data_IF_085725367198
#
_entry.id   IF_085725367198
#
_cell.length_a   1.000
_cell.length_b   1.000
_cell.length_c   1.000
_cell.angle_alpha   90.00
_cell.angle_beta   90.00
_cell.angle_gamma   90.00
#
_symmetry.space_group_name_H-M   'P 1'
#
loop_
_entity.id
_entity.type
_entity.pdbx_description
1 polymer ?
#
# COMPACT_ATOMS: atom_id res chain seq x y z
N UNK A 1 13.20 27.14 18.71
CA UNK A 1 11.39 26.38 19.08
C UNK A 1 12.17 24.86 19.63
N UNK A 2 11.61 24.39 20.71
CA UNK A 2 12.28 22.78 21.04
C UNK A 2 11.61 22.07 20.18
N UNK A 3 12.39 20.78 19.72
CA UNK A 3 11.73 19.58 18.63
C UNK A 3 11.16 18.54 19.53
N UNK A 4 10.69 18.98 21.27
CA UNK A 4 9.72 18.26 21.46
C UNK A 4 8.08 18.59 21.72
N UNK A 5 7.98 19.86 20.89
CA UNK A 5 6.34 19.91 21.33
C UNK A 5 5.48 20.19 20.11
N UNK A 6 5.88 20.21 19.04
CA UNK A 6 5.05 19.25 18.15
C UNK A 6 4.20 17.76 17.70
N UNK A 7 3.69 17.34 18.41
CA UNK A 7 2.26 16.99 17.96
C UNK A 7 2.31 15.89 16.89
N UNK A 8 3.26 15.41 16.95
CA UNK A 8 2.92 13.37 16.29
C UNK A 8 2.94 12.30 17.31
N UNK A 9 3.52 12.53 18.91
CA UNK A 9 3.98 11.34 19.55
C UNK A 9 2.13 11.45 20.41
N UNK A 10 1.38 12.54 19.68
CA UNK A 10 0.32 12.19 20.90
C UNK A 10 -0.78 11.27 20.91
N UNK A 11 -1.00 10.57 19.89
CA UNK A 11 -1.85 9.24 19.50
C UNK A 11 -1.14 8.18 19.88
N UNK A 12 0.07 8.20 19.81
CA UNK A 12 1.16 6.51 20.21
C UNK A 12 1.19 6.70 22.08
N UNK A 13 1.09 8.20 22.60
CA UNK A 13 1.28 8.24 24.02
C UNK A 13 -0.22 8.34 24.50
N UNK A 14 -0.99 8.20 24.41
CA UNK A 14 -2.36 8.31 24.32
C UNK A 14 -2.65 6.98 24.29
N UNK A 15 -2.34 6.17 23.39
CA UNK A 15 -2.68 4.63 23.32
C UNK A 15 -1.74 3.97 23.90
N UNK A 16 -0.86 4.59 24.47
CA UNK A 16 0.22 3.97 25.74
C UNK A 16 -0.40 4.29 27.11
N UNK A 17 -1.05 5.05 27.15
CA UNK A 17 -1.67 5.91 28.25
C UNK A 17 -2.91 5.03 28.51
N UNK A 18 -3.95 4.32 27.14
CA UNK A 18 -4.62 3.32 27.11
C UNK A 18 -4.12 2.11 27.50
N UNK A 19 -3.14 1.40 27.05
CA UNK A 19 -2.40 0.20 27.77
C UNK A 19 -2.10 0.25 29.37
N UNK A 20 -1.37 1.14 29.40
CA UNK A 20 -1.07 1.28 31.06
C UNK A 20 -2.62 1.02 31.62
N UNK A 21 -3.99 2.17 31.56
CA UNK A 21 -4.90 2.43 32.30
C UNK A 21 -5.75 0.94 32.59
N UNK A 22 -6.24 0.65 30.75
CA UNK A 22 -6.50 -0.53 30.71
C UNK A 22 -5.92 -2.07 31.79
N UNK A 23 -4.66 -1.89 31.22
CA UNK A 23 -3.73 -3.41 31.26
C UNK A 23 -4.54 -4.75 30.57
N UNK A 24 -4.51 -4.42 29.40
CA UNK A 24 -5.26 -5.60 28.57
C UNK A 24 -3.76 -6.80 28.44
N UNK A 25 -4.25 -7.61 28.47
CA UNK A 25 -3.72 -9.25 28.10
C UNK A 25 -2.48 -8.91 27.52
N UNK A 26 -3.48 -8.49 25.98
CA UNK A 26 -2.34 -8.07 24.70
C UNK A 26 -2.80 -6.87 24.50
N UNK A 27 -1.68 -6.36 23.83
CA UNK A 27 -1.66 -4.86 23.16
C UNK A 27 -0.94 -5.36 21.79
N UNK A 28 -1.44 -4.93 20.81
CA UNK A 28 -0.71 -4.46 19.20
C UNK A 28 -0.34 -3.32 19.00
N UNK A 29 0.38 -2.75 18.69
CA UNK A 29 0.97 -1.23 17.89
C UNK A 29 0.79 -1.44 16.63
N UNK A 30 0.67 -1.34 16.02
CA UNK A 30 0.62 -1.29 13.97
C UNK A 30 0.88 0.17 13.70
N UNK A 31 2.07 0.49 12.59
CA UNK A 31 2.46 1.29 12.43
C UNK A 31 3.25 1.44 11.01
N UNK A 32 3.39 2.75 10.32
CA UNK A 32 4.18 2.90 8.77
C UNK A 32 5.53 1.99 9.43
N UNK A 33 6.05 1.26 8.62
CA UNK A 33 7.45 1.20 8.44
C UNK A 33 8.74 1.59 8.86
N UNK A 34 8.53 3.03 8.76
CA UNK A 34 9.88 4.13 9.13
C UNK A 34 9.45 4.73 10.58
N UNK A 35 8.60 3.75 11.11
CA UNK A 35 7.53 4.16 12.84
C UNK A 35 9.35 3.57 13.41
N UNK A 36 9.92 2.77 13.46
CA UNK A 36 11.35 2.46 13.82
C UNK A 36 12.31 2.73 13.92
N UNK A 37 12.70 3.72 12.77
CA UNK A 37 13.81 5.42 12.35
C UNK A 37 13.49 6.21 12.64
N UNK A 38 11.74 6.46 12.94
CA UNK A 38 11.15 8.20 12.91
C UNK A 38 11.75 8.35 14.14
N UNK A 39 11.91 10.31 13.71
CA UNK A 39 13.00 11.21 14.83
C UNK A 39 14.15 10.51 15.81
N UNK A 40 15.36 9.76 14.33
CA UNK A 40 16.13 9.09 15.49
C UNK A 40 15.93 7.92 16.12
N UNK A 41 14.94 6.97 15.57
CA UNK A 41 14.31 6.06 16.80
C UNK A 41 13.84 6.33 17.95
N UNK A 42 13.69 8.08 18.69
CA UNK A 42 13.46 8.19 19.81
C UNK A 42 11.92 7.76 20.01
N UNK A 43 11.02 7.69 19.12
CA UNK A 43 9.22 7.95 19.51
C UNK A 43 9.36 6.06 19.92
N UNK A 44 10.21 5.48 18.58
CA UNK A 44 10.15 3.96 18.96
C UNK A 44 11.08 3.24 20.37
N UNK A 45 11.97 4.12 20.78
CA UNK A 45 12.55 3.89 22.32
C UNK A 45 11.63 3.72 23.21
N UNK A 46 11.01 5.07 23.36
CA UNK A 46 10.28 5.44 24.32
C UNK A 46 9.18 4.48 24.06
N UNK A 47 8.37 4.08 22.92
CA UNK A 47 7.40 3.38 23.53
C UNK A 47 7.77 2.00 23.71
N UNK A 48 8.69 1.46 23.71
CA UNK A 48 9.60 -0.03 24.42
C UNK A 48 9.37 0.19 25.63
N UNK A 49 10.33 1.51 26.02
CA UNK A 49 10.62 1.81 27.66
C UNK A 49 9.28 1.84 27.92
N UNK A 50 8.22 2.43 27.59
CA UNK A 50 7.17 2.67 28.30
C UNK A 50 6.15 1.13 28.49
N UNK A 51 6.62 0.14 27.63
CA UNK A 51 5.56 -1.06 27.66
C UNK A 51 6.25 -2.00 28.62
N UNK A 52 7.77 -1.68 28.42
CA UNK A 52 8.54 -2.43 29.43
C UNK A 52 8.56 -2.00 30.91
N UNK A 53 8.39 -0.44 31.35
CA UNK A 53 8.30 -0.50 32.42
C UNK A 53 7.02 -0.63 33.36
N UNK A 54 5.90 -0.84 32.31
CA UNK A 54 4.75 -1.13 32.71
C UNK A 54 4.43 -2.70 33.04
N UNK A 55 5.49 -3.76 32.61
CA UNK A 55 5.93 -4.89 33.05
C UNK A 55 5.38 -6.13 31.73
N UNK A 56 5.09 -4.90 30.90
CA UNK A 56 5.06 -5.91 29.59
C UNK A 56 5.55 -6.88 29.13
N UNK A 57 5.90 -8.11 28.91
CA UNK A 57 6.85 -8.74 27.94
C UNK A 57 6.82 -8.01 26.37
N UNK A 58 7.67 -7.58 25.68
CA UNK A 58 7.38 -6.90 24.20
C UNK A 58 8.48 -7.55 22.92
N UNK A 59 7.82 -7.55 22.16
CA UNK A 59 8.29 -8.01 20.40
C UNK A 59 7.72 -7.36 19.82
N UNK A 60 9.02 -6.40 18.84
CA UNK A 60 8.67 -5.90 17.75
C UNK A 60 8.83 -6.43 16.22
N UNK A 61 8.16 -5.97 15.62
CA UNK A 61 9.20 -6.47 14.02
C UNK A 61 8.24 -5.70 12.60
N UNK A 62 8.97 -5.93 11.32
CA UNK A 62 8.78 -5.01 10.08
C UNK A 62 8.08 -6.52 9.46
N UNK A 63 6.88 -6.48 9.21
CA UNK A 63 6.70 -7.22 7.99
C UNK A 63 5.78 -7.07 6.89
N UNK A 64 5.76 -7.69 5.84
CA UNK A 64 5.28 -7.44 4.57
C UNK A 64 4.32 -7.64 3.90
N UNK A 65 3.27 -7.06 4.02
CA UNK A 65 1.89 -7.87 3.89
C UNK A 65 2.10 -8.93 2.44
N UNK A 66 2.12 -8.43 1.29
CA UNK A 66 2.50 -9.21 0.42
C UNK A 66 2.73 -10.93 0.44
N UNK A 67 3.64 -11.18 1.45
CA UNK A 67 3.93 -12.74 2.24
C UNK A 67 2.87 -12.84 2.78
N UNK A 68 1.77 -12.55 3.21
CA UNK A 68 0.95 -13.08 3.74
C UNK A 68 -0.76 -12.89 2.93
N UNK A 69 -0.47 -13.33 1.29
CA UNK A 69 -1.26 -13.55 0.39
C UNK A 69 -2.37 -12.75 -0.38
N UNK A 70 -1.92 -11.18 -0.38
CA UNK A 70 -2.19 -9.87 -1.56
C UNK A 70 -1.28 -9.63 -2.46
N UNK A 71 -1.69 -8.90 -2.93
CA UNK A 71 -1.03 -8.26 -4.16
C UNK A 71 0.13 -7.14 -3.89
N UNK A 72 0.23 -6.94 -2.74
CA UNK A 72 0.67 -5.30 -2.22
C UNK A 72 2.08 -4.80 -1.53
N UNK A 73 2.99 -4.26 -2.11
CA UNK A 73 3.98 -4.08 -1.24
C UNK A 73 3.87 -3.00 -0.31
N UNK A 74 3.96 -3.66 0.95
CA UNK A 74 3.06 -2.58 2.11
C UNK A 74 4.08 -3.31 3.48
N UNK A 75 4.82 -2.75 4.01
CA UNK A 75 5.66 -2.80 4.97
C UNK A 75 4.89 -2.38 5.87
N UNK A 76 5.00 -2.90 7.51
CA UNK A 76 4.42 -2.30 8.56
C UNK A 76 4.94 -2.44 9.55
N UNK A 77 5.24 -1.93 10.63
CA UNK A 77 6.03 -1.78 11.87
C UNK A 77 4.89 -2.27 12.82
N UNK A 78 5.19 -3.43 13.39
CA UNK A 78 4.15 -4.59 14.42
C UNK A 78 5.24 -4.48 16.16
N UNK A 79 4.51 -3.52 17.26
CA UNK A 79 4.53 -4.15 18.45
C UNK A 79 3.32 -5.34 19.26
N UNK A 80 4.01 -6.38 19.43
CA UNK A 80 3.22 -7.10 20.69
C UNK A 80 3.40 -6.62 21.81
N UNK A 81 3.09 -6.61 22.93
CA UNK A 81 2.85 -6.62 24.09
C UNK A 81 1.80 -7.50 24.79
N UNK A 82 2.40 -8.68 25.96
CA UNK A 82 1.92 -9.17 26.72
C UNK A 82 2.23 -9.29 28.01
N UNK A 83 0.99 -9.27 28.88
CA UNK A 83 1.13 -9.32 29.84
C UNK A 83 1.70 -10.31 30.67
N UNK A 84 2.47 -9.85 32.24
CA UNK A 84 3.28 -11.11 32.67
C UNK A 84 2.85 -12.44 33.11
N UNK A 85 1.92 -12.35 33.05
CA UNK A 85 1.19 -13.86 33.09
C UNK A 85 0.97 -14.71 31.84
N UNK A 86 1.06 -14.15 30.39
CA UNK A 86 0.74 -14.29 29.21
C UNK A 86 1.66 -14.70 27.96
N UNK A 87 1.64 -15.84 27.42
CA UNK A 87 2.73 -15.82 26.61
C UNK A 87 2.60 -15.11 25.37
N UNK A 88 3.89 -14.21 25.31
CA UNK A 88 3.77 -13.13 23.66
C UNK A 88 4.48 -14.24 23.17
N UNK A 89 3.08 -13.67 21.97
CA UNK A 89 2.74 -14.26 20.56
C UNK A 89 4.15 -14.20 19.58
N UNK A 90 4.14 -15.12 19.28
CA UNK A 90 5.13 -15.40 18.02
C UNK A 90 4.84 -14.63 16.72
N UNK A 91 5.19 -14.16 15.39
CA UNK A 91 5.42 -13.80 14.08
C UNK A 91 5.05 -14.55 13.50
N UNK A 92 3.64 -14.46 12.44
CA UNK A 92 3.38 -15.53 11.57
C UNK A 92 4.27 -15.81 10.59
N UNK A 93 4.35 -16.88 10.39
CA UNK A 93 5.50 -17.54 9.11
C UNK A 93 4.99 -16.48 7.61
N UNK A 94 5.79 -16.51 6.98
CA UNK A 94 5.74 -15.76 5.35
C UNK A 94 4.77 -16.87 4.52
N UNK A 95 3.98 -16.81 4.32
CA UNK A 95 3.02 -17.75 3.33
C UNK A 95 3.27 -17.89 1.66
N UNK A 96 3.61 -16.89 1.25
CA UNK A 96 3.86 -16.14 -0.32
C UNK A 96 4.93 -15.94 -0.22
N UNK A 97 5.88 -15.78 -1.52
CA UNK A 97 6.96 -15.34 -1.98
C UNK A 97 6.45 -14.16 -2.43
N UNK A 98 7.67 -12.99 -1.98
CA UNK A 98 7.16 -11.71 -2.66
C UNK A 98 9.15 -11.26 -3.05
N UNK A 99 8.83 -10.26 -3.91
CA UNK A 99 9.94 -9.63 -4.04
C UNK A 99 10.68 -8.58 -2.50
N UNK A 100 12.07 -8.90 -2.75
CA UNK A 100 12.93 -8.81 -1.08
C UNK A 100 12.75 -7.78 -0.61
N UNK A 101 12.03 -8.04 1.09
CA UNK A 101 11.71 -7.04 1.67
C UNK A 101 12.12 -6.09 2.73
N UNK A 102 13.40 -6.62 2.25
CA UNK A 102 14.52 -5.85 3.56
C UNK A 102 13.58 -4.93 4.71
N UNK A 103 13.24 -6.24 5.08
CA UNK A 103 12.50 -6.42 7.12
C UNK A 103 13.33 -5.87 7.72
N UNK A 104 14.70 -6.34 8.00
CA UNK A 104 15.52 -5.62 8.95
C UNK A 104 15.11 -4.15 9.17
N UNK A 105 15.49 -4.43 11.10
CA UNK A 105 15.52 -2.85 11.49
C UNK A 105 17.01 -2.90 12.10
N UNK A 106 17.69 -1.43 11.84
CA UNK A 106 18.69 -0.96 12.14
C UNK A 106 19.00 -0.77 13.86
N UNK A 107 19.67 -1.91 14.33
CA UNK A 107 19.49 -1.64 15.66
C UNK A 107 20.55 -0.16 16.40
N UNK A 108 20.93 0.28 17.34
CA UNK A 108 21.72 0.75 18.34
C UNK A 108 23.21 -0.10 18.28
N UNK A 109 24.35 0.58 17.48
CA UNK A 109 25.60 -0.53 17.21
C UNK A 109 26.04 -0.77 16.19
N UNK A 110 24.71 -0.62 15.31
CA UNK A 110 24.68 -1.24 13.64
C UNK A 110 24.31 -2.89 13.40
N UNK A 111 24.03 -3.57 14.35
CA UNK A 111 23.25 -4.63 14.15
C UNK A 111 21.83 -4.62 13.47
N UNK A 112 21.32 -5.79 12.75
CA UNK A 112 20.10 -5.83 12.50
C UNK A 112 19.61 -6.25 12.80
N UNK A 113 18.15 -6.33 13.13
CA UNK A 113 16.97 -7.37 13.60
C UNK A 113 15.87 -7.72 12.65
N UNK A 114 15.60 -8.99 12.45
CA UNK A 114 14.71 -9.55 11.44
C UNK A 114 13.38 -10.08 12.29
N UNK A 115 12.61 -9.82 12.13
CA UNK A 115 11.30 -10.52 12.97
C UNK A 115 11.16 -12.15 11.95
N UNK A 116 10.97 -11.85 10.83
CA UNK A 116 10.92 -12.75 10.09
C UNK A 116 11.73 -13.27 8.96
N UNK A 117 11.79 -14.52 8.03
CA UNK A 117 13.01 -14.41 7.19
C UNK A 117 12.26 -13.94 6.59
N UNK A 118 13.34 -13.16 5.53
CA UNK A 118 12.56 -12.60 4.25
C UNK A 118 12.42 -13.70 3.22
N UNK A 119 11.03 -13.70 2.83
CA UNK A 119 10.66 -14.73 1.75
C UNK A 119 11.10 -14.71 0.31
N UNK A 120 11.86 -13.85 0.12
CA UNK A 120 12.30 -13.69 -1.09
C UNK A 120 13.03 -15.09 -1.50
N UNK A 121 13.62 -15.73 -0.86
CA UNK A 121 14.39 -16.97 -0.78
C UNK A 121 12.99 -18.36 -1.23
N UNK A 122 12.19 -18.08 -0.80
CA UNK A 122 11.49 -19.08 -0.78
C UNK A 122 9.71 -19.22 0.49
N UNK A 123 8.81 -19.51 -0.26
CA UNK A 123 7.92 -19.29 1.02
C UNK A 123 6.73 -21.02 0.15
N UNK A 124 5.71 -21.40 1.11
CA UNK A 124 5.16 -22.49 -0.08
C UNK A 124 4.02 -22.04 -0.70
N UNK A 125 4.00 -20.62 -1.08
CA UNK A 125 2.74 -20.68 -1.51
C UNK A 125 3.48 -19.22 -2.82
N UNK A 126 3.62 -19.17 -4.26
CA UNK A 126 3.32 -18.40 -5.36
C UNK A 126 3.27 -16.68 -4.83
N UNK A 127 3.62 -15.89 -5.41
CA UNK A 127 3.28 -14.48 -4.76
C UNK A 127 1.61 -13.95 -5.85
N UNK A 128 0.86 -13.61 -4.69
CA UNK A 128 -0.83 -13.21 -5.81
C UNK A 128 -0.09 -11.92 -6.17
N UNK A 129 -1.18 -11.79 -7.84
CA UNK A 129 -0.36 -10.74 -9.11
C UNK A 129 -1.86 -9.50 -9.08
N UNK A 130 -1.19 -8.40 -9.36
CA UNK A 130 -2.84 -7.69 -10.14
C UNK A 130 -4.10 -8.67 -10.90
N UNK A 131 -3.35 -9.73 -11.56
CA UNK A 131 -4.45 -10.53 -12.13
C UNK A 131 -4.68 -11.25 -11.56
N UNK A 132 -4.20 -11.66 -10.22
CA UNK A 132 -5.03 -12.87 -9.38
C UNK A 132 -6.04 -11.56 -8.61
N UNK A 133 -5.89 -10.44 -8.44
CA UNK A 133 -6.82 -9.97 -7.57
C UNK A 133 -8.27 -9.15 -8.23
N UNK A 134 -7.59 -8.40 -9.58
CA UNK A 134 -8.82 -7.12 -10.20
C UNK A 134 -9.08 -7.98 -11.75
N UNK A 135 -8.68 -8.96 -12.44
CA UNK A 135 -9.09 -9.65 -13.52
C UNK A 135 -10.31 -9.79 -13.67
N UNK A 136 -10.82 -10.67 -13.15
CA UNK A 136 -12.85 -11.04 -12.98
C UNK A 136 -13.72 -9.49 -13.12
N UNK A 137 -12.50 -8.20 -12.83
CA UNK A 137 -13.55 -7.34 -12.92
C UNK A 137 -14.16 -6.17 -14.11
N UNK A 138 -15.49 -6.28 -13.86
CA UNK A 138 -16.12 -5.47 -15.40
C UNK A 138 -15.63 -4.50 -15.60
N UNK A 139 -15.17 -3.99 -16.96
CA UNK A 139 -14.91 -3.20 -17.70
C UNK A 139 -15.43 -1.69 -16.69
N UNK A 140 -14.41 -0.87 -16.29
CA UNK A 140 -15.64 0.22 -16.15
C UNK A 140 -14.57 1.94 -16.76
N UNK A 141 -15.34 2.95 -17.04
CA UNK A 141 -15.07 4.22 -17.44
C UNK A 141 -14.04 5.01 -16.48
N UNK A 142 -13.89 6.19 -16.56
CA UNK A 142 -12.64 7.07 -15.78
C UNK A 142 -13.96 7.72 -15.11
N UNK A 143 -14.34 8.27 -13.86
CA UNK A 143 -15.24 8.86 -13.41
C UNK A 143 -16.39 7.83 -12.92
N UNK A 144 -16.64 6.54 -13.31
CA UNK A 144 -17.41 5.45 -12.61
C UNK A 144 -17.88 5.67 -11.26
N UNK A 145 -19.26 5.65 -11.09
CA UNK A 145 -19.75 6.27 -10.10
C UNK A 145 -21.31 5.11 -9.57
N UNK A 146 -21.13 3.62 -9.97
CA UNK A 146 -22.22 3.45 -10.34
C UNK A 146 -21.91 2.21 -8.41
N UNK A 147 -22.34 2.80 -7.39
CA UNK A 147 -22.10 1.67 -6.35
C UNK A 147 -22.23 0.48 -5.87
N UNK A 148 -23.07 -0.01 -7.13
CA UNK A 148 -23.69 -1.26 -6.91
C UNK A 148 -24.24 -2.08 -8.28
N UNK A 149 -23.47 -2.94 -8.58
CA UNK A 149 -23.60 -3.69 -10.24
C UNK A 149 -23.39 -5.33 -9.57
N UNK A 150 -23.51 -6.07 -10.74
CA UNK A 150 -23.07 -7.72 -10.43
C UNK A 150 -21.68 -7.77 -11.53
N UNK A 151 -21.45 -9.00 -10.84
CA UNK A 151 -20.34 -9.32 -12.01
C UNK A 151 -20.89 -10.17 -12.78
N UNK A 152 -20.18 -9.36 -14.08
CA UNK A 152 -20.59 -10.01 -15.63
C UNK A 152 -19.34 -11.19 -15.71
N UNK A 153 -18.74 -11.84 -15.13
CA UNK A 153 -17.94 -12.86 -14.81
C UNK A 153 -17.74 -14.01 -14.11
N UNK A 154 -17.13 -15.36 -13.67
CA UNK A 154 -17.05 -15.61 -12.95
C UNK A 154 -15.79 -15.48 -12.35
N UNK A 155 -15.67 -15.50 -10.77
CA UNK A 155 -14.12 -15.95 -10.01
C UNK A 155 -13.35 -16.63 -11.39
N UNK A 156 -12.17 -15.92 -11.36
CA UNK A 156 -10.54 -16.78 -12.22
C UNK A 156 -9.77 -17.30 -10.92
N UNK A 157 -9.10 -16.74 -10.59
CA UNK A 157 -8.16 -16.63 -9.39
C UNK A 157 -8.66 -17.67 -8.17
N UNK A 158 -8.03 -18.37 -7.35
CA UNK A 158 -8.37 -18.66 -6.11
C UNK A 158 -8.19 -17.45 -5.43
N UNK A 159 -7.69 -16.45 -5.43
CA UNK A 159 -7.99 -14.86 -4.41
C UNK A 159 -9.39 -14.65 -4.93
N UNK A 160 -9.30 -14.36 -6.03
CA UNK A 160 -11.14 -14.11 -6.61
C UNK A 160 -11.90 -14.95 -6.24
N UNK A 161 -11.93 -15.77 -5.58
CA UNK A 161 -12.86 -17.14 -5.45
C UNK A 161 -12.98 -16.77 -3.94
N UNK A 162 -11.62 -16.66 -3.09
CA UNK A 162 -12.01 -16.46 -1.80
C UNK A 162 -12.64 -14.99 -1.39
N UNK A 163 -12.38 -13.97 -1.94
CA UNK A 163 -12.87 -12.23 -1.55
C UNK A 163 -13.93 -12.14 -2.17
N UNK A 164 -14.49 -13.27 -3.11
CA UNK A 164 -16.18 -13.19 -3.53
C UNK A 164 -16.92 -14.09 -2.82
N UNK A 165 -16.31 -14.94 -2.17
CA UNK A 165 -17.21 -15.77 -1.36
C UNK A 165 -18.69 -15.94 -2.23
N UNK A 166 -19.74 -15.93 -1.15
CA UNK A 166 -20.85 -16.28 -1.84
C UNK A 166 -21.36 -14.92 -3.05
N UNK A 167 -20.99 -13.93 -2.84
CA UNK A 167 -21.52 -12.88 -3.56
C UNK A 167 -21.35 -12.75 -4.73
N UNK A 168 -22.54 -11.99 -5.38
CA UNK A 168 -22.81 -12.05 -6.88
C UNK A 168 -22.96 -10.31 -7.18
N UNK A 169 -22.82 -9.82 -5.86
CA UNK A 169 -23.04 -7.98 -5.83
C UNK A 169 -21.67 -7.37 -6.11
N UNK A 170 -21.34 -6.65 -7.18
CA UNK A 170 -20.18 -6.25 -7.03
C UNK A 170 -20.05 -4.80 -6.18
N UNK A 171 -20.22 -4.35 -5.81
CA UNK A 171 -20.02 -2.87 -4.98
C UNK A 171 -18.55 -2.16 -4.73
N UNK A 172 -19.23 -0.39 -5.17
CA UNK A 172 -18.08 0.11 -4.70
C UNK A 172 -17.08 0.35 -5.94
N UNK A 173 -17.29 -0.29 -6.78
CA UNK A 173 -16.48 -0.44 -8.38
C UNK A 173 -16.43 0.94 -9.02
N UNK A 174 -15.68 1.67 -8.36
CA UNK A 174 -16.28 3.17 -8.86
C UNK A 174 -14.44 3.87 -8.57
N UNK A 175 -14.08 4.77 -9.50
CA UNK A 175 -13.20 5.65 -9.97
C UNK A 175 -13.16 6.80 -10.34
N UNK A 176 -12.18 7.64 -9.38
CA UNK A 176 -12.14 9.14 -9.35
C UNK A 176 -11.92 9.21 -11.01
N UNK A 177 -12.75 10.51 -11.31
CA UNK A 177 -12.78 11.25 -12.49
C UNK A 177 -11.41 11.76 -12.68
N UNK A 178 -10.45 11.98 -13.86
CA UNK A 178 -9.57 12.67 -14.37
C UNK A 178 -9.89 14.16 -14.84
N UNK A 179 -9.46 14.62 -15.20
CA UNK A 179 -9.11 16.08 -15.23
C UNK A 179 -9.08 15.24 -16.90
N UNK A 180 -9.35 16.29 -18.06
CA UNK A 180 -9.32 15.78 -18.88
C UNK A 180 -7.79 15.52 -19.40
N UNK A 181 -6.67 16.24 -19.31
CA UNK A 181 -5.41 16.45 -19.26
C UNK A 181 -4.75 15.00 -19.05
N UNK A 182 -5.05 15.29 -17.55
CA UNK A 182 -4.71 13.47 -17.28
C UNK A 182 -5.35 12.68 -17.62
N UNK A 183 -6.44 12.48 -18.14
CA UNK A 183 -7.02 11.02 -19.40
C UNK A 183 -6.72 10.88 -20.65
N UNK A 184 -6.23 12.53 -21.17
CA UNK A 184 -5.11 11.90 -22.37
C UNK A 184 -3.85 11.70 -21.60
N UNK A 185 -3.44 12.54 -20.78
CA UNK A 185 -2.13 11.26 -20.42
C UNK A 185 -1.92 10.10 -20.31
N UNK A 186 -3.04 9.59 -19.30
CA UNK A 186 -3.62 8.03 -19.62
C UNK A 186 -3.89 7.49 -20.86
N UNK A 187 -4.63 7.75 -21.49
CA UNK A 187 -4.29 7.47 -22.64
C UNK A 187 -3.29 6.99 -23.61
N UNK A 188 -2.41 7.98 -23.73
CA UNK A 188 -0.70 7.89 -24.10
C UNK A 188 0.22 7.16 -23.59
N UNK A 189 -0.14 6.92 -22.54
CA UNK A 189 0.68 5.54 -21.60
C UNK A 189 0.70 4.21 -22.48
N UNK A 190 1.82 4.01 -22.89
CA UNK A 190 1.61 2.37 -23.67
C UNK A 190 0.85 1.81 -22.46
N UNK A 191 0.49 0.49 -23.05
CA UNK A 191 -0.44 -0.61 -22.32
C UNK A 191 0.36 -1.42 -22.22
N UNK A 192 1.75 -1.44 -21.61
CA UNK A 192 3.10 -2.77 -21.49
C UNK A 192 3.26 -2.51 -19.84
N UNK A 193 3.66 -3.38 -19.30
CA UNK A 193 4.75 -3.80 -18.26
C UNK A 193 5.47 -2.24 -17.83
N UNK A 194 5.85 -1.99 -16.96
CA UNK A 194 6.37 -0.35 -16.46
C UNK A 194 6.97 0.93 -17.44
N UNK A 195 5.53 0.82 -18.51
CA UNK A 195 4.72 2.03 -18.60
C UNK A 195 4.67 3.13 -17.45
N UNK A 196 5.22 4.15 -18.28
CA UNK A 196 4.75 5.41 -17.26
C UNK A 196 5.12 6.87 -18.16
N UNK A 197 4.91 8.10 -17.24
CA UNK A 197 5.18 9.30 -17.49
C UNK A 197 6.26 9.39 -18.93
N UNK A 198 7.37 8.80 -18.36
CA UNK A 198 8.67 8.84 -19.55
C UNK A 198 8.37 8.07 -20.53
N UNK A 199 7.25 7.26 -20.52
CA UNK A 199 6.71 6.66 -22.03
C UNK A 199 5.96 8.38 -22.76
N UNK A 200 5.44 8.90 -22.05
CA UNK A 200 4.35 10.30 -22.46
C UNK A 200 5.36 11.07 -23.99
N UNK A 201 4.40 11.01 -25.11
CA UNK A 201 5.22 11.65 -26.50
C UNK A 201 5.30 13.31 -26.27
N UNK A 202 6.63 13.88 -26.66
CA UNK A 202 6.91 15.04 -26.53
C UNK A 202 6.39 15.89 -28.04
N UNK A 203 4.61 16.31 -27.06
CA UNK A 203 3.67 16.68 -28.26
C UNK A 203 3.11 18.28 -27.69
N UNK A 204 2.12 18.95 -28.07
CA UNK A 204 1.29 19.57 -27.40
C UNK A 204 0.12 19.07 -27.89
N UNK A 205 -1.57 19.28 -27.16
CA UNK A 205 -2.57 18.92 -26.82
C UNK A 205 -3.27 20.35 -26.92
N UNK A 206 -4.48 20.25 -27.79
CA UNK A 206 -5.37 21.34 -27.75
C UNK A 206 -6.18 20.44 -26.76
N UNK A 207 -6.77 20.83 -25.66
CA UNK A 207 -7.79 21.06 -24.73
C UNK A 207 -9.11 21.57 -25.24
N UNK A 208 -9.93 20.99 -24.80
CA UNK A 208 -11.71 21.42 -24.90
C UNK A 208 -11.63 23.27 -24.88
N UNK A 209 -11.00 23.44 -23.78
CA UNK A 209 -11.09 24.95 -23.13
C UNK A 209 -10.37 25.53 -24.78
N UNK A 210 -9.73 24.84 -25.77
CA UNK A 210 -9.17 25.62 -26.68
C UNK A 210 -7.72 25.89 -26.65
N UNK A 211 -7.35 25.76 -24.94
CA UNK A 211 -5.98 25.78 -24.37
C UNK A 211 -4.73 24.65 -25.05
N UNK A 212 -3.65 25.35 -25.44
CA UNK A 212 -2.51 24.25 -26.11
C UNK A 212 -1.46 24.13 -25.10
N UNK A 213 -1.39 23.04 -24.51
CA UNK A 213 -0.28 22.40 -23.19
C UNK A 213 0.02 21.28 -23.69
N UNK A 214 1.88 21.44 -22.81
CA UNK A 214 2.81 20.38 -22.85
C UNK A 214 2.13 19.04 -22.37
N UNK A 215 2.32 17.59 -23.20
CA UNK A 215 1.49 16.95 -22.84
C UNK A 215 2.65 16.05 -21.29
N UNK A 216 3.47 16.54 -21.71
CA UNK A 216 4.18 16.28 -20.57
C UNK A 216 4.50 17.24 -19.57
N UNK A 217 4.09 16.94 -18.24
CA UNK A 217 4.53 18.16 -16.99
C UNK A 217 5.69 18.53 -17.39
N UNK A 218 5.84 20.32 -17.13
CA UNK A 218 6.96 20.32 -17.15
C UNK A 218 8.04 20.83 -15.67
N UNK A 219 7.23 20.25 -14.85
CA UNK A 219 7.50 19.55 -13.45
C UNK A 219 8.85 18.64 -13.51
N UNK A 220 8.36 17.43 -14.51
CA UNK A 220 8.77 16.61 -14.42
C UNK A 220 10.45 16.16 -14.89
N UNK A 221 10.70 16.69 -16.26
CA UNK A 221 12.45 16.96 -16.50
C UNK A 221 12.94 17.59 -15.58
N UNK A 222 12.60 18.69 -15.28
CA UNK A 222 13.21 19.72 -14.29
C UNK A 222 13.64 19.43 -12.90
N UNK A 223 12.68 18.52 -12.27
CA UNK A 223 13.39 17.58 -10.83
C UNK A 223 13.37 16.25 -11.24
N UNK A 224 13.64 15.66 -12.06
CA UNK A 224 13.91 14.14 -12.76
C UNK A 224 15.38 13.74 -11.96
N UNK A 225 16.62 14.49 -11.97
CA UNK A 225 17.39 14.12 -11.31
C UNK A 225 17.48 13.85 -9.95
N UNK A 226 16.72 14.73 -8.96
CA UNK A 226 16.39 14.27 -7.91
C UNK A 226 15.50 13.95 -7.33
N UNK A 227 14.71 13.01 -7.71
CA UNK A 227 13.50 12.53 -7.47
C UNK A 227 14.00 10.98 -8.67
N UNK A 228 15.24 10.43 -8.89
CA UNK A 228 14.96 9.34 -9.48
C UNK A 228 14.24 8.91 -10.79
N UNK A 229 14.47 10.18 -11.57
CA UNK A 229 13.65 10.09 -12.95
C UNK A 229 12.26 10.66 -12.66
N UNK A 230 11.53 10.34 -11.69
CA UNK A 230 10.09 10.16 -11.48
C UNK A 230 9.37 8.70 -11.63
N UNK A 231 10.50 8.04 -11.61
CA UNK A 231 9.87 6.43 -12.20
C UNK A 231 8.63 6.30 -11.56
N UNK A 232 7.60 5.46 -12.17
CA UNK A 232 6.13 5.29 -12.06
C UNK A 232 4.67 6.13 -11.82
N UNK A 233 5.30 7.77 -11.97
CA UNK A 233 4.32 8.60 -11.59
C UNK A 233 3.69 8.54 -13.39
N UNK A 234 2.29 8.57 -13.34
CA UNK A 234 1.47 7.82 -14.66
C UNK A 234 1.50 6.79 -14.70
N UNK A 235 2.02 5.74 -13.89
CA UNK A 235 2.30 4.30 -14.10
C UNK A 235 0.92 4.13 -14.34
N UNK A 236 1.12 2.31 -15.03
CA UNK A 236 -0.10 1.57 -15.21
C UNK A 236 0.63 0.22 -14.43
N UNK A 237 -0.36 -0.37 -13.84
CA UNK A 237 -0.55 -2.05 -12.94
C UNK A 237 0.53 -2.89 -13.77
N UNK A 238 1.47 -3.31 -13.78
CA UNK A 238 1.64 -5.12 -14.30
C UNK A 238 0.64 -6.13 -14.12
N UNK A 239 -0.07 -6.45 -14.74
CA UNK A 239 -0.55 -8.17 -14.75
C UNK A 239 -0.26 -9.00 -13.61
N UNK A 240 1.07 -9.19 -13.95
CA UNK A 240 2.43 -9.97 -13.48
C UNK A 240 2.66 -9.47 -12.07
N UNK A 241 2.52 -8.14 -11.85
CA UNK A 241 3.18 -7.64 -10.91
C UNK A 241 2.49 -7.55 -9.84
N UNK A 242 2.71 -6.44 -8.42
CA UNK A 242 1.36 -6.15 -7.44
C UNK A 242 1.71 -4.29 -7.39
N UNK A 243 0.46 -4.36 -6.77
CA UNK A 243 0.51 -2.97 -6.28
C UNK A 243 1.48 -2.56 -5.48
N UNK A 244 1.54 -1.65 -5.73
CA UNK A 244 2.28 -0.18 -5.36
C UNK A 244 1.41 -0.29 -3.57
N UNK A 245 1.98 0.63 -2.73
CA UNK A 245 1.40 0.82 -1.36
C UNK A 245 -0.14 1.57 -1.81
N UNK A 246 -1.06 0.96 -1.61
CA UNK A 246 -2.20 1.33 -1.63
C UNK A 246 -2.29 2.81 -0.41
N UNK A 247 -2.87 3.90 -1.43
CA UNK A 247 -3.07 5.23 -0.73
C UNK A 247 -4.43 5.85 -0.53
N UNK A 248 -4.20 6.83 0.17
CA UNK A 248 -5.90 7.01 0.47
C UNK A 248 -6.42 7.73 -0.22
N UNK A 249 -6.13 8.10 -1.41
CA UNK A 249 -6.17 9.02 -2.48
C UNK A 249 -5.05 8.85 -3.85
N UNK A 250 -5.88 7.81 -4.69
CA UNK A 250 -4.95 7.26 -5.80
C UNK A 250 -4.48 8.83 -6.99
N UNK A 251 -3.70 9.39 -6.99
CA UNK A 251 -3.06 10.86 -7.92
C UNK A 251 -1.64 9.83 -8.96
N UNK A 252 -2.35 10.62 -10.12
CA UNK A 252 -1.03 10.06 -11.06
C UNK A 252 0.14 10.86 -10.94
N UNK A 253 0.14 11.90 -10.13
CA UNK A 253 1.43 12.69 -9.89
C UNK A 253 1.68 12.49 -8.28
N UNK A 254 1.15 12.05 -7.43
CA UNK A 254 1.04 11.43 -6.32
C UNK A 254 2.45 10.91 -5.55
N UNK A 255 2.36 10.57 -4.48
CA UNK A 255 3.99 10.42 -4.05
C UNK A 255 4.46 8.64 -4.91
N UNK A 256 3.28 8.17 -5.02
CA UNK A 256 3.38 6.53 -5.45
C UNK A 256 2.94 6.72 -7.40
N UNK A 257 2.12 7.18 -7.18
CA UNK A 257 1.97 7.86 -9.03
C UNK A 257 1.52 6.08 -9.91
N UNK A 258 1.89 5.29 -9.74
CA UNK A 258 1.44 4.20 -10.39
C UNK A 258 0.19 3.86 -9.73
N UNK A 259 -0.73 4.15 -10.67
CA UNK A 259 -2.64 4.06 -10.13
C UNK A 259 -3.59 3.72 -11.32
N UNK A 260 -2.72 3.76 -12.43
CA UNK A 260 -3.57 3.32 -13.66
C UNK A 260 -3.81 1.74 -13.97
N UNK A 261 -5.20 1.50 -14.25
CA UNK A 261 -5.30 0.14 -14.46
C UNK A 261 -4.39 -0.51 -15.61
N UNK A 262 -4.16 -1.67 -15.77
CA UNK A 262 -2.94 -2.48 -16.67
C UNK A 262 -3.96 -1.78 -18.27
N UNK A 263 -4.16 -2.33 -18.38
CA UNK A 263 -5.25 -1.88 -20.11
C UNK A 263 -6.55 -1.02 -19.90
N UNK A 264 -6.75 -0.33 -18.54
CA UNK A 264 -8.48 0.93 -18.94
C UNK A 264 -7.54 1.73 -18.90
N UNK A 265 -8.19 3.23 -19.47
CA UNK A 265 -7.67 4.46 -19.40
C UNK A 265 -8.55 5.18 -17.95
N UNK A 266 -8.58 4.89 -17.31
CA UNK A 266 -9.05 5.12 -15.82
C UNK A 266 -7.72 4.63 -14.60
N UNK A 267 -8.12 5.74 -13.52
CA UNK A 267 -7.13 5.17 -12.04
C UNK A 267 -8.31 3.91 -12.00
N UNK A 268 -7.44 2.98 -10.83
CA UNK A 268 -7.67 2.33 -10.24
C UNK A 268 -8.77 2.70 -9.26
N UNK A 269 -9.86 1.60 -8.81
CA UNK A 269 -11.32 2.16 -8.46
C UNK A 269 -11.02 1.55 -6.92
N UNK A 270 -12.21 2.21 -6.47
CA UNK A 270 -12.06 1.57 -4.48
C UNK A 270 -12.25 0.14 -4.47
N UNK A 271 -12.87 -0.50 -5.29
CA UNK A 271 -13.11 -2.02 -4.91
C UNK A 271 -11.74 -2.83 -5.43
N UNK A 272 -10.91 -2.08 -6.51
CA UNK A 272 -9.75 -2.45 -6.85
C UNK A 272 -8.53 -2.23 -5.66
N UNK A 273 -8.58 -1.06 -5.04
CA UNK A 273 -8.09 -0.82 -3.96
C UNK A 273 -8.43 -1.87 -2.71
N UNK A 274 -9.91 -2.05 -2.73
CA UNK A 274 -9.69 -2.62 -1.67
C UNK A 274 -9.26 -4.25 -1.67
N UNK A 275 -9.71 -4.73 -2.22
CA UNK A 275 -8.93 -5.72 -3.06
C UNK A 275 -7.69 -6.03 -2.84
N UNK A 276 -6.60 -5.37 -3.24
CA UNK A 276 -5.41 -5.26 -3.33
C UNK A 276 -4.79 -4.95 -1.60
N UNK A 277 -5.73 -4.86 -0.29
CA UNK A 277 -5.74 -5.04 0.76
C UNK A 277 -6.25 -6.12 1.33
N UNK A 278 -6.80 -7.14 0.60
CA UNK A 278 -7.19 -8.34 0.75
C UNK A 278 -8.89 -8.33 1.84
N UNK A 279 -9.64 -7.49 1.27
CA UNK A 279 -10.86 -7.32 1.81
C UNK A 279 -11.80 -7.70 1.01
N UNK A 280 -12.56 -8.92 2.14
CA UNK A 280 -13.79 -9.75 1.01
C UNK A 280 -14.67 -8.29 0.14
N UNK A 281 -15.69 -9.35 -0.87
CA UNK A 281 -16.14 -8.03 -1.75
C UNK A 281 -17.55 -7.98 -0.38
N UNK A 282 -17.45 -8.59 0.07
CA UNK A 282 -19.03 -8.53 1.10
C UNK A 282 -18.66 -7.28 2.24
N UNK A 283 -17.42 -6.74 2.65
CA UNK A 283 -16.96 -5.81 3.38
C UNK A 283 -17.40 -4.17 3.11
N UNK A 284 -18.27 -3.57 3.87
CA UNK A 284 -18.61 -2.26 3.95
C UNK A 284 -18.27 -1.19 4.72
#
# INVERSE_FOLDING_TARGET
QRVWSKVQCEMILAFLSYADYFRPRYFLLENVRNFVSFNKGQTFRLTMASLLEMGYQVRFGVLQAGNFGVSQSRKRAFIWAAAPDESLPDWPEARHVSASSQLGVTLPGGGQYAAVRDAGLGAPFRAITVRDTIADLPPVANGADTLKTVYTQPAESWFQMHIRGKTDVLTDHISKEMNELNLIRCQRIPKRPGADCRDLPAEKIKLSTGQLVDLIPWCLPNTAARHNQWKGLFGRLDWDGNFPTSITDPQPMGKVGMCFHPVQNRIVTVRECARSQGFPDSYK
#
